data_IF_941096837125
#
_entry.id   IF_941096837125
#
_cell.length_a   1.000
_cell.length_b   1.000
_cell.length_c   1.000
_cell.angle_alpha   90.00
_cell.angle_beta   90.00
_cell.angle_gamma   90.00
#
_symmetry.space_group_name_H-M   'P 1'
#
loop_
_entity.id
_entity.type
_entity.pdbx_description
1 polymer ?
#
# COMPACT_ATOMS: atom_id res chain seq x y z
N UNK A 1 -77.87 -45.11 15.12
CA UNK A 1 -77.31 -43.59 14.27
C UNK A 1 -77.36 -43.65 13.28
N UNK A 2 -77.77 -42.90 12.23
CA UNK A 2 -77.67 -42.59 10.76
C UNK A 2 -76.85 -43.16 9.66
N UNK A 3 -76.50 -43.45 8.91
CA UNK A 3 -75.17 -43.82 8.43
C UNK A 3 -74.80 -42.43 7.60
N UNK A 4 -75.59 -41.63 7.95
CA UNK A 4 -74.84 -40.16 7.35
C UNK A 4 -74.10 -39.42 8.17
N UNK A 5 -74.90 -39.86 9.35
CA UNK A 5 -73.87 -39.22 10.80
C UNK A 5 -72.21 -39.80 10.74
N UNK A 6 -72.45 -41.25 10.52
CA UNK A 6 -71.14 -42.08 10.35
C UNK A 6 -70.36 -41.88 9.34
N UNK A 7 -71.03 -41.50 8.10
CA UNK A 7 -70.17 -41.04 6.87
C UNK A 7 -69.35 -39.61 7.08
N UNK A 8 -70.19 -38.91 7.86
CA UNK A 8 -69.86 -37.49 8.31
C UNK A 8 -68.15 -37.76 9.51
N UNK A 9 -68.10 -38.42 10.13
CA UNK A 9 -67.37 -39.17 11.46
C UNK A 9 -66.02 -39.09 10.71
N UNK A 10 -66.28 -40.29 9.85
CA UNK A 10 -65.12 -40.70 8.77
C UNK A 10 -64.29 -39.61 8.05
N UNK A 11 -64.94 -38.57 7.18
CA UNK A 11 -64.65 -37.93 6.28
C UNK A 11 -63.83 -36.57 7.43
N UNK A 12 -64.30 -36.21 8.64
CA UNK A 12 -64.02 -35.23 9.31
C UNK A 12 -62.04 -36.23 9.91
N UNK A 13 -62.26 -37.04 10.30
CA UNK A 13 -61.35 -38.06 10.56
C UNK A 13 -60.26 -38.18 9.58
N UNK A 14 -60.83 -38.86 8.35
CA UNK A 14 -59.77 -38.08 7.15
C UNK A 14 -59.31 -36.93 6.86
N UNK A 15 -59.99 -36.16 7.32
CA UNK A 15 -59.76 -34.32 7.01
C UNK A 15 -58.70 -33.85 8.01
N UNK A 16 -58.96 -34.20 9.32
CA UNK A 16 -58.01 -34.19 10.20
C UNK A 16 -56.52 -34.85 10.34
N UNK A 17 -56.82 -35.99 9.98
CA UNK A 17 -55.12 -36.70 9.96
C UNK A 17 -54.52 -35.96 8.48
N UNK A 18 -55.11 -35.75 7.30
CA UNK A 18 -54.92 -35.09 5.95
C UNK A 18 -54.09 -33.43 6.91
N UNK A 19 -55.04 -32.82 7.44
CA UNK A 19 -54.46 -31.42 7.79
C UNK A 19 -53.19 -31.55 8.39
N UNK A 20 -53.19 -32.52 10.14
CA UNK A 20 -51.91 -32.80 10.46
C UNK A 20 -50.76 -32.88 10.00
N UNK A 21 -51.16 -34.33 9.02
CA UNK A 21 -49.83 -34.39 8.08
C UNK A 21 -49.30 -33.40 7.13
N UNK A 22 -50.27 -32.28 6.49
CA UNK A 22 -49.98 -31.01 5.72
C UNK A 22 -49.17 -30.26 6.77
N UNK A 23 -49.67 -29.87 8.08
CA UNK A 23 -49.18 -29.41 9.26
C UNK A 23 -47.68 -29.51 9.42
N UNK A 24 -48.05 -30.95 9.72
CA UNK A 24 -46.07 -31.81 9.90
C UNK A 24 -45.33 -31.34 9.07
N UNK A 25 -45.51 -31.91 7.51
CA UNK A 25 -44.61 -31.41 6.75
C UNK A 25 -44.17 -30.35 6.44
N UNK A 26 -45.32 -29.23 6.42
CA UNK A 26 -44.29 -27.81 6.22
C UNK A 26 -43.53 -27.61 7.44
N UNK A 27 -43.84 -27.40 8.99
CA UNK A 27 -42.86 -27.64 9.81
C UNK A 27 -42.06 -28.13 9.08
N UNK A 28 -41.34 -29.69 9.07
CA UNK A 28 -40.41 -29.94 8.73
C UNK A 28 -39.92 -29.23 7.72
N UNK A 29 -40.37 -28.83 6.28
CA UNK A 29 -39.80 -28.02 5.74
C UNK A 29 -39.27 -26.81 5.66
N UNK A 30 -40.01 -25.59 6.88
CA UNK A 30 -39.44 -24.45 7.55
C UNK A 30 -38.22 -24.78 8.15
N UNK A 31 -37.79 -26.11 9.24
CA UNK A 31 -36.89 -26.45 9.84
C UNK A 31 -35.59 -26.74 9.27
N UNK A 32 -35.56 -27.33 8.22
CA UNK A 32 -34.87 -27.94 7.01
C UNK A 32 -34.25 -26.58 6.04
N UNK A 33 -34.73 -25.63 6.21
CA UNK A 33 -34.71 -23.96 5.34
C UNK A 33 -34.11 -23.78 6.69
N UNK A 34 -34.48 -23.05 8.02
CA UNK A 34 -33.82 -22.74 9.30
C UNK A 34 -32.32 -22.94 9.65
N UNK A 35 -31.84 -24.89 9.15
CA UNK A 35 -31.01 -25.15 9.36
C UNK A 35 -29.77 -24.82 8.26
N UNK A 36 -30.33 -24.59 7.03
CA UNK A 36 -29.92 -24.73 5.88
C UNK A 36 -28.95 -23.18 6.07
N UNK A 37 -29.92 -22.51 6.19
CA UNK A 37 -29.74 -20.94 6.62
C UNK A 37 -28.73 -20.30 7.55
N UNK A 38 -29.01 -21.25 8.50
CA UNK A 38 -27.98 -21.29 9.85
C UNK A 38 -26.44 -21.12 9.21
N UNK A 39 -26.57 -22.42 8.49
CA UNK A 39 -24.98 -23.36 8.39
C UNK A 39 -24.82 -21.92 7.43
N UNK A 40 -25.56 -21.51 6.24
CA UNK A 40 -24.90 -20.65 5.61
C UNK A 40 -24.39 -19.88 5.60
N UNK A 41 -24.93 -18.95 7.01
CA UNK A 41 -24.37 -17.80 7.81
C UNK A 41 -23.37 -18.41 8.19
N UNK A 42 -23.33 -19.01 9.08
CA UNK A 42 -21.96 -19.82 9.85
C UNK A 42 -20.79 -19.51 8.66
N UNK A 43 -21.25 -20.37 7.81
CA UNK A 43 -19.99 -20.08 6.90
C UNK A 43 -19.41 -18.22 6.19
N UNK A 44 -20.75 -17.73 5.73
CA UNK A 44 -19.98 -16.82 5.60
C UNK A 44 -19.82 -15.70 6.68
N UNK A 45 -19.68 -16.08 7.81
CA UNK A 45 -19.07 -15.21 8.96
C UNK A 45 -17.69 -15.70 8.45
N UNK A 46 -17.31 -17.36 8.74
CA UNK A 46 -16.13 -17.83 9.46
C UNK A 46 -15.27 -17.33 7.89
N UNK A 47 -15.94 -16.72 6.56
CA UNK A 47 -15.26 -16.35 5.59
C UNK A 47 -15.16 -14.82 5.58
N UNK A 48 -16.09 -14.05 6.47
CA UNK A 48 -16.15 -12.59 6.44
C UNK A 48 -14.33 -12.53 7.59
N UNK A 49 -14.96 -13.73 8.89
CA UNK A 49 -13.80 -13.13 9.65
C UNK A 49 -12.12 -13.54 9.25
N UNK A 50 -12.13 -14.78 7.88
CA UNK A 50 -10.91 -14.06 7.21
C UNK A 50 -10.26 -13.73 6.97
N UNK A 51 -11.24 -13.20 5.80
CA UNK A 51 -11.27 -12.04 4.84
C UNK A 51 -10.62 -10.84 5.56
N UNK A 52 -11.44 -10.39 7.10
CA UNK A 52 -10.89 -9.48 7.83
C UNK A 52 -9.22 -9.43 8.35
N UNK A 53 -8.93 -10.99 8.87
CA UNK A 53 -7.57 -10.99 8.81
C UNK A 53 -6.55 -10.96 7.78
N UNK A 54 -7.01 -10.93 6.70
CA UNK A 54 -6.17 -10.74 5.21
C UNK A 54 -5.64 -9.21 5.08
N UNK A 55 -7.04 -8.53 5.09
CA UNK A 55 -6.81 -7.48 5.25
C UNK A 55 -5.97 -6.39 5.88
N UNK A 56 -5.97 -6.96 7.38
CA UNK A 56 -4.95 -6.38 8.66
C UNK A 56 -3.71 -6.46 8.37
N UNK A 57 -3.37 -7.79 7.74
CA UNK A 57 -2.06 -8.25 7.51
C UNK A 57 -1.87 -7.62 6.38
N UNK A 58 -2.71 -7.42 5.43
CA UNK A 58 -2.52 -6.17 3.97
C UNK A 58 -2.24 -5.01 4.58
N UNK A 59 -2.87 -4.59 5.66
CA UNK A 59 -2.77 -3.11 6.54
C UNK A 59 -1.43 -3.05 7.64
N UNK A 60 -0.75 -3.83 7.48
CA UNK A 60 0.22 -4.00 8.60
C UNK A 60 1.22 -2.93 8.06
N UNK A 61 1.53 -1.78 8.97
CA UNK A 61 2.14 -0.62 8.85
C UNK A 61 3.72 -1.31 7.87
N UNK A 62 4.19 -2.04 8.60
CA UNK A 62 5.64 -2.60 7.76
C UNK A 62 5.82 -2.39 6.23
N UNK A 63 5.08 -2.69 5.58
CA UNK A 63 4.99 -2.52 3.85
C UNK A 63 5.16 -1.59 3.40
N UNK A 64 3.96 -0.33 4.38
CA UNK A 64 3.89 0.77 3.65
C UNK A 64 4.82 1.66 4.05
N UNK A 65 5.21 1.81 5.51
CA UNK A 65 6.17 2.62 5.99
C UNK A 65 7.85 1.98 5.26
N UNK A 66 8.28 0.85 4.82
CA UNK A 66 9.22 0.45 4.39
C UNK A 66 9.18 1.01 2.92
N UNK A 67 8.36 0.55 1.74
CA UNK A 67 8.12 1.24 0.85
C UNK A 67 8.51 2.84 0.64
N UNK A 68 7.85 3.33 2.11
CA UNK A 68 7.83 5.22 2.17
C UNK A 68 9.25 5.27 2.24
N UNK A 69 9.73 4.62 3.46
CA UNK A 69 10.90 5.26 3.59
C UNK A 69 12.13 4.69 2.12
N UNK A 70 12.18 3.58 1.80
CA UNK A 70 12.97 2.94 0.64
C UNK A 70 12.78 4.32 -0.67
N UNK A 71 11.69 4.85 -1.00
CA UNK A 71 11.11 5.90 -1.56
C UNK A 71 12.04 7.12 -1.12
N UNK A 72 11.48 7.32 -0.24
CA UNK A 72 12.60 8.53 0.14
C UNK A 72 14.09 9.11 0.58
N UNK A 73 14.37 7.36 0.60
CA UNK A 73 16.22 7.55 0.62
C UNK A 73 16.65 7.53 -1.07
N UNK A 74 15.53 7.47 -1.98
CA UNK A 74 15.77 7.29 -3.42
C UNK A 74 15.85 9.09 -3.90
N UNK A 75 14.65 9.22 -3.22
CA UNK A 75 14.58 10.88 -3.25
C UNK A 75 15.80 12.02 -2.92
N UNK A 76 16.18 11.13 -1.99
CA UNK A 76 17.11 12.23 -1.40
C UNK A 76 18.64 11.94 -2.21
N UNK A 77 18.58 10.85 -2.40
CA UNK A 77 20.28 10.34 -3.23
C UNK A 77 20.07 11.44 -4.73
N UNK A 78 19.08 11.31 -5.20
CA UNK A 78 18.66 11.81 -6.41
C UNK A 78 18.87 13.57 -6.32
N UNK A 79 18.21 14.19 -5.17
CA UNK A 79 18.93 15.32 -5.08
C UNK A 79 20.02 15.50 -4.76
N UNK A 80 20.75 14.49 -3.92
CA UNK A 80 22.26 14.67 -3.52
C UNK A 80 23.04 14.68 -4.56
N UNK A 81 22.76 13.72 -6.13
CA UNK A 81 23.40 13.52 -7.53
C UNK A 81 23.07 14.77 -8.03
N UNK A 82 21.65 15.43 -8.00
CA UNK A 82 21.58 16.93 -8.97
C UNK A 82 22.86 17.56 -8.06
N UNK A 83 22.69 18.15 -6.98
CA UNK A 83 23.80 19.08 -6.72
C UNK A 83 24.86 18.88 -6.82
N UNK A 84 25.75 17.30 -6.79
CA UNK A 84 26.86 16.93 -7.03
C UNK A 84 27.42 16.84 -8.35
N UNK A 85 26.45 17.00 -9.54
CA UNK A 85 26.36 17.02 -10.83
C UNK A 85 26.62 18.27 -11.80
N UNK A 86 26.06 19.57 -10.70
CA UNK A 86 26.52 20.80 -10.86
C UNK A 86 27.90 21.57 -10.37
N UNK A 87 28.68 20.56 -9.82
CA UNK A 87 29.95 20.72 -8.76
C UNK A 87 31.04 20.14 -9.65
N UNK A 88 31.90 20.76 -10.30
CA UNK A 88 33.57 20.52 -10.82
C UNK A 88 34.50 20.63 -9.88
N UNK A 89 35.13 19.76 -9.82
CA UNK A 89 36.87 19.62 -9.56
C UNK A 89 37.72 19.71 -10.50
N UNK A 90 38.84 21.22 -10.32
CA UNK A 90 39.59 20.93 -11.20
C UNK A 90 40.99 21.12 -10.07
N UNK A 91 41.67 20.48 -10.58
CA UNK A 91 43.00 19.74 -10.45
C UNK A 91 44.09 20.65 -10.68
N UNK A 92 45.25 20.68 -10.55
CA UNK A 92 46.56 21.30 -11.25
C UNK A 92 46.47 23.03 -11.79
N UNK A 93 45.94 24.26 -11.20
CA UNK A 93 45.74 24.88 -11.07
C UNK A 93 46.41 25.52 -9.70
N UNK A 94 47.78 26.66 -10.47
CA UNK A 94 48.75 26.92 -9.31
C UNK A 94 48.00 27.85 -8.55
N UNK A 95 47.62 28.02 -7.18
CA UNK A 95 47.68 28.67 -6.68
C UNK A 95 48.01 29.79 -6.18
N UNK A 96 47.60 31.00 -7.34
CA UNK A 96 48.16 32.90 -7.13
C UNK A 96 47.84 33.12 -5.54
N UNK A 97 48.08 33.89 -4.39
CA UNK A 97 48.63 34.60 -3.62
C UNK A 97 48.23 35.98 -3.84
N UNK A 98 46.76 35.98 -3.26
CA UNK A 98 46.09 37.81 -3.37
C UNK A 98 45.17 37.45 -4.55
N UNK A 99 45.17 36.41 -5.11
CA UNK A 99 44.19 36.36 -6.57
C UNK A 99 42.34 35.54 -5.91
N UNK A 100 41.53 36.36 -6.27
CA UNK A 100 40.59 35.35 -5.99
C UNK A 100 40.26 34.59 -6.59
N UNK A 101 39.69 33.02 -6.13
CA UNK A 101 39.83 32.09 -7.12
C UNK A 101 38.61 31.64 -7.88
N UNK A 102 37.65 32.61 -7.86
CA UNK A 102 36.54 32.99 -9.12
C UNK A 102 37.16 33.35 -10.29
N UNK A 103 38.72 34.33 -10.14
CA UNK A 103 38.99 34.92 -11.36
C UNK A 103 39.83 34.01 -12.47
N UNK A 104 40.49 33.16 -11.36
CA UNK A 104 41.40 32.11 -11.81
C UNK A 104 40.74 31.10 -12.51
N UNK A 105 39.51 31.07 -12.07
CA UNK A 105 38.51 29.70 -12.80
C UNK A 105 38.00 30.57 -13.87
N UNK A 106 37.78 32.18 -13.88
CA UNK A 106 37.06 32.40 -14.96
C UNK A 106 37.58 32.66 -16.21
N UNK A 107 39.30 33.25 -15.88
CA UNK A 107 40.21 33.12 -17.19
C UNK A 107 40.43 31.73 -17.64
N UNK A 108 40.65 31.04 -16.51
CA UNK A 108 40.61 29.42 -17.51
C UNK A 108 39.67 29.15 -18.73
N UNK A 109 38.32 29.61 -18.04
CA UNK A 109 37.38 29.39 -19.07
C UNK A 109 36.96 30.27 -19.88
N UNK A 110 37.64 31.09 -20.09
CA UNK A 110 37.79 32.41 -20.84
C UNK A 110 38.63 31.86 -22.20
N UNK A 111 40.00 31.15 -21.80
CA UNK A 111 40.68 31.00 -22.76
C UNK A 111 40.48 29.71 -23.12
N UNK A 112 40.05 28.34 -22.51
CA UNK A 112 39.74 27.04 -22.75
C UNK A 112 38.30 26.40 -23.44
N UNK A 113 37.28 27.52 -22.91
CA UNK A 113 36.31 27.28 -23.14
C UNK A 113 35.26 27.70 -24.16
N UNK A 114 34.63 27.29 -25.36
CA UNK A 114 33.57 27.46 -26.44
C UNK A 114 32.25 28.07 -25.72
N UNK A 115 31.63 27.67 -24.66
CA UNK A 115 30.89 27.92 -24.21
C UNK A 115 31.32 28.65 -22.56
N UNK A 116 30.87 29.53 -22.49
CA UNK A 116 30.87 30.09 -20.81
C UNK A 116 30.34 29.36 -19.74
N UNK A 117 30.58 28.73 -18.35
CA UNK A 117 29.48 28.38 -17.98
C UNK A 117 29.27 29.56 -16.69
N UNK A 118 28.10 29.52 -15.82
CA UNK A 118 28.09 30.75 -14.46
C UNK A 118 28.77 29.91 -13.78
N UNK A 119 29.35 30.66 -12.99
CA UNK A 119 30.46 30.11 -11.91
C UNK A 119 29.23 30.67 -10.45
N UNK A 120 28.74 29.95 -10.44
CA UNK A 120 27.74 30.30 -8.97
C UNK A 120 29.05 30.84 -7.65
N UNK A 121 29.85 29.49 -7.38
CA UNK A 121 30.74 29.38 -5.81
C UNK A 121 31.65 28.63 -6.52
N UNK A 122 32.97 29.34 -6.10
CA UNK A 122 34.63 28.67 -5.65
C UNK A 122 34.82 28.30 -4.79
N UNK A 123 35.42 27.16 -4.67
CA UNK A 123 36.33 26.74 -3.39
C UNK A 123 37.44 26.00 -3.30
N UNK A 124 38.54 26.00 -2.36
CA UNK A 124 39.71 25.44 -2.96
C UNK A 124 39.31 23.94 -1.75
N UNK A 125 40.09 22.90 -1.89
CA UNK A 125 39.82 22.17 -1.61
C UNK A 125 41.11 21.78 -0.62
N UNK A 126 41.05 21.02 0.66
CA UNK A 126 42.30 20.95 0.75
C UNK A 126 43.55 21.90 1.62
N UNK A 127 43.99 21.29 2.43
CA UNK A 127 45.33 22.57 3.13
C UNK A 127 46.29 22.78 2.01
N UNK A 128 46.71 24.23 1.33
CA UNK A 128 47.64 24.50 0.60
C UNK A 128 49.04 24.03 1.64
N UNK A 129 49.99 23.22 0.79
CA UNK A 129 51.29 22.50 0.82
C UNK A 129 52.14 23.84 1.40
N UNK A 130 52.07 24.59 1.75
CA UNK A 130 52.92 26.21 1.63
C UNK A 130 52.62 26.73 3.09
N UNK A 131 53.15 26.23 4.37
CA UNK A 131 53.50 26.52 5.26
C UNK A 131 54.72 25.86 6.56
N UNK A 132 55.43 25.71 5.42
CA UNK A 132 56.63 25.31 6.31
C UNK A 132 58.03 25.66 5.78
N UNK A 133 58.54 26.85 5.96
CA UNK A 133 60.03 27.03 5.89
C UNK A 133 60.42 27.81 7.02
#
# INVERSE_FOLDING_TARGET
MSKLFETTVIRLEALSNSFEFAVRSMSNSVTECMKELHSTMSTLDASIFECQQQVVKLNEPPMLEIMTRALWTVEQEKKDEERRSRNLIISGLELQTGSNNKDVVSSLCENHLTVKPQIAKTRVLGTPESASH
#
